data_IF_937937522392
#
_entry.id   IF_937937522392
#
_cell.length_a   1.000
_cell.length_b   1.000
_cell.length_c   1.000
_cell.angle_alpha   90.00
_cell.angle_beta   90.00
_cell.angle_gamma   90.00
#
_symmetry.space_group_name_H-M   'P 1'
#
loop_
_entity.id
_entity.type
_entity.pdbx_description
1 polymer ?
#
# COMPACT_ATOMS: atom_id res chain seq x y z
N UNK A 1 37.73 6.97 0.51
CA UNK A 1 36.52 6.76 1.45
C UNK A 1 36.33 6.46 2.88
N UNK A 2 35.38 7.16 3.59
CA UNK A 2 35.23 6.79 4.47
C UNK A 2 34.87 5.74 4.81
N UNK A 3 35.09 4.72 6.37
CA UNK A 3 35.04 3.48 6.60
C UNK A 3 34.86 3.57 8.12
N UNK A 4 33.79 2.53 8.12
CA UNK A 4 33.08 3.10 10.14
C UNK A 4 34.14 1.69 10.81
N UNK A 5 34.62 3.12 12.02
CA UNK A 5 35.39 2.35 13.23
C UNK A 5 35.13 1.48 13.92
N UNK A 6 33.95 1.07 14.05
CA UNK A 6 33.35 0.15 14.76
C UNK A 6 31.72 -0.22 14.23
N UNK A 7 31.48 -1.15 14.31
CA UNK A 7 29.96 -2.11 14.04
C UNK A 7 28.99 -1.22 15.16
N UNK A 8 27.82 -0.95 14.09
CA UNK A 8 26.25 -0.42 14.69
C UNK A 8 26.12 -1.73 16.06
N UNK A 9 25.58 -0.72 17.02
CA UNK A 9 25.04 -1.57 18.00
C UNK A 9 24.00 -1.93 17.82
N UNK A 10 23.42 -3.08 18.26
CA UNK A 10 22.22 -4.38 17.82
C UNK A 10 20.91 -3.08 18.23
N UNK A 11 20.77 -2.85 19.18
CA UNK A 11 19.63 -1.46 19.12
C UNK A 11 19.41 -0.49 17.79
N UNK A 12 21.03 0.35 17.76
CA UNK A 12 20.74 1.70 16.83
C UNK A 12 20.34 0.74 15.46
N UNK A 13 21.16 -0.38 15.13
CA UNK A 13 20.21 -1.05 14.19
C UNK A 13 18.86 -1.26 13.75
N UNK A 14 18.32 -1.53 15.16
CA UNK A 14 17.01 -2.24 15.08
C UNK A 14 16.16 -1.11 14.76
N UNK A 15 16.25 0.57 15.47
CA UNK A 15 15.85 1.87 15.13
C UNK A 15 15.37 1.99 14.40
N UNK A 16 17.16 1.91 13.01
CA UNK A 16 16.77 2.38 11.72
C UNK A 16 16.25 0.98 11.02
N UNK A 17 15.99 0.19 11.01
CA UNK A 17 14.76 -0.86 10.76
C UNK A 17 13.68 -0.68 10.90
N UNK A 18 13.55 -0.31 11.70
CA UNK A 18 11.87 0.39 12.51
C UNK A 18 11.16 1.40 11.75
N UNK A 19 12.30 2.16 11.42
CA UNK A 19 11.94 3.68 10.92
C UNK A 19 11.59 3.42 9.25
N UNK A 20 11.65 2.27 8.88
CA UNK A 20 12.18 1.75 7.51
C UNK A 20 11.16 1.18 6.95
N UNK A 21 10.28 0.04 8.36
CA UNK A 21 9.54 -0.37 8.21
C UNK A 21 7.82 0.12 8.63
N UNK A 22 8.13 1.37 9.55
CA UNK A 22 6.83 2.00 9.66
C UNK A 22 6.12 2.99 8.63
N UNK A 23 6.89 2.92 7.31
CA UNK A 23 6.63 3.14 6.34
C UNK A 23 5.05 2.44 5.61
N UNK A 24 5.16 1.57 5.84
CA UNK A 24 4.71 0.06 5.67
C UNK A 24 3.15 0.73 6.36
N UNK A 25 3.20 1.01 7.52
CA UNK A 25 1.74 1.05 8.42
C UNK A 25 1.29 2.27 8.00
N UNK A 26 1.95 3.52 7.39
CA UNK A 26 0.96 4.57 6.87
C UNK A 26 -0.06 4.02 5.61
N UNK A 27 1.42 2.85 5.02
CA UNK A 27 0.54 2.90 3.45
C UNK A 27 -0.69 1.69 3.76
N UNK A 28 -0.66 0.61 4.86
CA UNK A 28 -1.37 0.22 4.70
C UNK A 28 -3.03 0.50 5.17
N UNK A 29 -3.11 1.80 6.01
CA UNK A 29 -3.80 3.15 6.71
C UNK A 29 -4.96 3.34 5.56
N UNK A 30 -3.93 4.14 4.60
CA UNK A 30 -4.34 4.53 2.86
C UNK A 30 -5.41 3.41 2.29
N UNK A 31 -4.39 2.80 2.32
CA UNK A 31 -5.04 1.81 1.33
C UNK A 31 -6.12 1.10 1.85
N UNK A 32 -6.46 0.93 3.33
CA UNK A 32 -7.49 0.28 3.99
C UNK A 32 -8.96 1.54 4.04
N UNK A 33 -8.47 2.36 4.00
CA UNK A 33 -9.40 3.55 4.05
C UNK A 33 -9.60 3.53 2.51
N UNK A 34 -9.14 3.66 1.61
CA UNK A 34 -9.34 3.47 0.40
C UNK A 34 -10.17 1.76 -0.56
N UNK A 35 -10.00 0.50 -0.03
CA UNK A 35 -10.97 -0.12 -0.23
C UNK A 35 -12.10 -0.17 0.10
N UNK A 36 -11.99 0.51 1.51
CA UNK A 36 -13.79 0.79 1.81
C UNK A 36 -14.25 1.98 0.87
N UNK A 37 -13.78 2.75 0.66
CA UNK A 37 -14.34 3.85 -0.52
C UNK A 37 -14.78 2.90 -1.30
N UNK A 38 -14.31 2.16 -2.41
CA UNK A 38 -14.14 1.54 -3.34
C UNK A 38 -15.44 0.57 -3.06
N UNK A 39 -15.17 -0.32 -2.01
CA UNK A 39 -15.96 -1.57 -1.87
C UNK A 39 -18.18 -0.67 -2.04
N UNK A 40 -17.96 0.63 -1.76
CA UNK A 40 -19.49 1.13 -1.77
C UNK A 40 -19.91 1.44 -2.92
N UNK A 41 -19.17 1.12 -4.46
CA UNK A 41 -19.60 1.49 -5.62
C UNK A 41 -19.81 3.15 -5.88
N UNK A 42 -20.23 3.65 -4.94
CA UNK A 42 -20.40 5.17 -5.12
C UNK A 42 -19.42 6.50 -5.51
N UNK A 43 -18.36 5.95 -5.38
CA UNK A 43 -17.28 6.95 -5.58
C UNK A 43 -16.86 6.42 -7.44
N UNK A 44 -17.40 7.79 -7.64
CA UNK A 44 -17.48 8.80 -9.25
C UNK A 44 -15.79 9.03 -9.51
N UNK A 45 -15.19 9.48 -8.98
CA UNK A 45 -13.96 10.25 -9.50
C UNK A 45 -12.51 8.58 -9.54
N UNK A 46 -12.94 7.09 -8.92
CA UNK A 46 -11.78 6.19 -8.92
C UNK A 46 -11.87 5.27 -9.59
N UNK A 47 -11.61 5.00 -10.85
CA UNK A 47 -12.04 3.79 -11.53
C UNK A 47 -11.82 2.44 -11.59
N UNK A 48 -12.57 1.44 -10.80
CA UNK A 48 -11.90 -0.03 -10.73
C UNK A 48 -12.46 -1.09 -11.52
N UNK A 49 -11.82 -1.52 -12.78
CA UNK A 49 -12.40 -2.50 -13.42
C UNK A 49 -13.14 -3.63 -12.89
N UNK A 50 -14.25 -3.65 -12.46
CA UNK A 50 -15.11 -5.20 -11.54
C UNK A 50 -15.56 -5.85 -12.67
N UNK A 51 -15.34 -6.85 -12.58
CA UNK A 51 -15.75 -8.48 -13.28
C UNK A 51 -16.83 -8.63 -14.13
N UNK A 52 -18.24 -7.61 -12.97
CA UNK A 52 -19.21 -7.77 -13.57
C UNK A 52 -19.22 -6.69 -14.70
N UNK A 53 -18.69 -5.94 -15.01
CA UNK A 53 -18.82 -4.89 -16.23
C UNK A 53 -18.09 -5.53 -17.84
N UNK A 54 -17.35 -6.87 -17.44
CA UNK A 54 -16.87 -7.56 -18.83
C UNK A 54 -17.78 -8.66 -19.03
N UNK A 55 -18.47 -8.85 -18.22
CA UNK A 55 -19.87 -9.98 -18.28
C UNK A 55 -20.67 -9.07 -19.35
N UNK A 56 -21.22 -7.82 -18.82
CA UNK A 56 -22.61 -6.90 -19.63
C UNK A 56 -21.92 -6.56 -20.71
N UNK A 57 -20.37 -6.76 -21.28
CA UNK A 57 -19.83 -6.34 -22.51
C UNK A 57 -20.15 -7.89 -23.60
N UNK A 58 -19.93 -9.02 -22.68
CA UNK A 58 -19.82 -10.40 -23.37
C UNK A 58 -21.31 -10.60 -23.82
N UNK A 59 -22.34 -10.32 -22.98
CA UNK A 59 -23.90 -10.77 -23.44
C UNK A 59 -24.51 -9.56 -24.48
N UNK A 60 -23.51 -8.66 -24.78
CA UNK A 60 -24.36 -7.54 -25.95
C UNK A 60 -23.74 -7.69 -27.03
N UNK A 61 -22.90 -9.41 -27.34
CA UNK A 61 -22.13 -9.46 -28.61
C UNK A 61 -22.48 -10.31 -28.93
#
# INVERSE_FOLDING_TARGET
>A
MAVPKKRTSISKKRIRKNIWKRKGYWAALKAFSLSKSLSTGNSKSFFCPTKKNKQSKVEKT
#
